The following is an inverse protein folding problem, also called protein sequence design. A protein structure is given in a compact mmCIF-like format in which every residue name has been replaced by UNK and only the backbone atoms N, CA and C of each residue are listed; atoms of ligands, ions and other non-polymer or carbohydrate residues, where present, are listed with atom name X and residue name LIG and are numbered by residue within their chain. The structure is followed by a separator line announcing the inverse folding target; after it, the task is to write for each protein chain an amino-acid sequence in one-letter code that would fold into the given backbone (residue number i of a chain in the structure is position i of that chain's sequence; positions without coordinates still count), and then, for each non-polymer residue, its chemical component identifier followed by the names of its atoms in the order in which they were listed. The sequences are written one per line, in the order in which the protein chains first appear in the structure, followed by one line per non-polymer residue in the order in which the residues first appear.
data_IF_385955748537
#
_entry.id   IF_385955748537
#
_cell.length_a   1.000
_cell.length_b   1.000
_cell.length_c   1.000
_cell.angle_alpha   90.00
_cell.angle_beta   90.00
_cell.angle_gamma   90.00
#
_symmetry.space_group_name_H-M   'P 1'
#
loop_
_entity.id
_entity.type
_entity.pdbx_description
1 polymer ?
#
# COMPACT_ATOMS: atom_id res chain seq x y z
N UNK A 1 -7.86 6.21 -5.60
CA UNK A 1 -7.62 6.37 -4.24
C UNK A 1 -8.93 6.40 -4.09
N UNK A 2 -9.09 5.95 -2.78
CA UNK A 2 -10.45 6.13 -2.19
C UNK A 2 -9.69 6.78 -0.38
N UNK A 3 -9.99 7.51 0.09
CA UNK A 3 -10.15 7.99 1.18
C UNK A 3 -11.18 8.16 2.36
N UNK A 4 -11.61 7.57 2.82
CA UNK A 4 -12.16 7.09 4.40
C UNK A 4 -12.04 8.40 5.01
N UNK A 5 -12.71 9.36 5.55
CA UNK A 5 -12.36 10.26 6.35
C UNK A 5 -12.24 10.07 7.95
N UNK A 6 -13.39 8.85 8.22
CA UNK A 6 -13.59 8.79 9.61
C UNK A 6 -12.51 7.68 9.99
N UNK A 7 -12.10 6.85 9.34
CA UNK A 7 -11.01 5.99 9.81
C UNK A 7 -9.36 6.46 9.49
N UNK A 8 -9.30 7.78 8.65
CA UNK A 8 -8.11 7.67 8.10
C UNK A 8 -7.42 6.80 6.92
N UNK A 9 -8.32 6.18 6.40
CA UNK A 9 -7.70 4.87 5.28
C UNK A 9 -7.61 5.66 3.99
N UNK A 10 -6.38 5.09 3.40
CA UNK A 10 -6.02 5.47 2.18
C UNK A 10 -6.43 4.68 1.18
N UNK A 11 -6.99 3.81 0.35
CA UNK A 11 -7.37 2.88 -0.38
C UNK A 11 -6.24 2.73 -1.67
N UNK A 12 -5.25 2.09 -1.84
CA UNK A 12 -4.34 2.37 -3.10
C UNK A 12 -4.87 1.43 -4.17
N UNK A 13 -5.59 1.05 -5.37
CA UNK A 13 -6.04 0.12 -5.81
C UNK A 13 -5.07 -0.61 -7.31
N UNK A 14 -4.58 -1.86 -6.95
CA UNK A 14 -3.29 -1.95 -7.42
C UNK A 14 -3.89 -3.57 -8.72
N UNK A 15 -3.31 -3.28 -10.02
CA UNK A 15 -3.66 -4.35 -11.06
C UNK A 15 -2.27 -5.27 -11.28
N UNK A 16 -2.24 -6.30 -11.88
CA UNK A 16 -0.98 -6.89 -12.72
C UNK A 16 -0.55 -5.96 -13.87
N UNK A 17 -0.84 -4.87 -14.11
CA UNK A 17 -0.33 -3.95 -15.07
C UNK A 17 0.34 -2.79 -14.34
N UNK A 18 -0.05 -2.64 -13.38
CA UNK A 18 0.58 -1.52 -12.39
C UNK A 18 2.14 -1.59 -12.30
N UNK A 19 2.78 -0.56 -12.24
CA UNK A 19 4.06 0.12 -12.09
C UNK A 19 4.41 0.37 -11.10
N UNK A 20 5.34 -1.01 -10.38
CA UNK A 20 5.80 -1.03 -9.15
C UNK A 20 6.69 0.27 -8.29
N UNK A 21 6.96 1.13 -9.72
CA UNK A 21 7.59 1.98 -8.91
C UNK A 21 7.04 3.53 -9.20
N UNK A 22 5.67 3.83 -9.74
CA UNK A 22 5.05 4.80 -9.42
C UNK A 22 4.07 4.18 -8.43
N UNK A 23 3.88 3.50 -7.74
CA UNK A 23 3.18 2.59 -6.77
C UNK A 23 3.79 3.27 -5.51
N UNK A 24 4.84 2.82 -5.57
CA UNK A 24 5.76 3.16 -4.67
C UNK A 24 6.47 4.98 -4.12
N UNK A 25 5.78 5.41 -5.58
CA UNK A 25 6.01 6.75 -5.27
C UNK A 25 4.75 7.01 -5.07
N UNK A 26 3.56 6.87 -4.99
CA UNK A 26 2.33 7.27 -4.53
C UNK A 26 2.11 6.71 -3.31
N UNK A 27 2.74 5.64 -2.30
CA UNK A 27 2.56 5.27 -0.95
C UNK A 27 3.44 6.54 -0.29
N UNK A 28 4.58 6.90 -1.11
CA UNK A 28 5.54 8.28 0.20
C UNK A 28 4.46 9.07 -0.27
N UNK A 29 3.91 9.87 -1.56
CA UNK A 29 3.31 10.58 -1.32
C UNK A 29 2.04 10.95 -0.23
N UNK A 30 1.33 10.01 -0.35
CA UNK A 30 0.17 9.75 0.69
C UNK A 30 0.99 9.91 2.09
N UNK A 31 1.84 9.28 2.84
CA UNK A 31 2.38 9.28 3.80
C UNK A 31 2.82 11.04 3.96
N UNK A 32 3.38 11.77 2.82
CA UNK A 32 3.45 13.03 3.34
C UNK A 32 2.63 14.21 3.25
N UNK A 33 1.37 13.59 2.14
CA UNK A 33 0.22 14.51 2.83
C UNK A 33 -0.27 14.48 3.70
N UNK A 34 -0.49 12.93 4.40
CA UNK A 34 -1.05 12.54 5.74
C UNK A 34 -0.34 11.75 6.47
N UNK A 35 0.25 12.12 7.34
CA UNK A 35 1.55 11.67 8.10
C UNK A 35 0.40 10.16 9.16
N UNK A 36 -0.70 10.52 9.52
CA UNK A 36 -1.74 9.75 10.36
C UNK A 36 -2.52 8.60 9.44
N UNK A 37 -2.39 8.28 8.12
CA UNK A 37 -2.76 7.94 6.92
C UNK A 37 -2.95 6.28 7.25
N UNK A 38 -3.88 5.76 7.22
CA UNK A 38 -3.87 3.82 7.48
C UNK A 38 -3.58 3.72 5.42
N UNK A 39 -2.52 3.49 4.86
CA UNK A 39 -2.55 2.86 3.67
C UNK A 39 -2.78 1.50 3.86
N UNK A 40 -3.64 1.37 2.80
CA UNK A 40 -4.12 -0.06 2.17
C UNK A 40 -3.70 -0.52 0.42
N UNK A 41 -3.30 -1.31 0.31
CA UNK A 41 -2.80 -1.70 -0.97
C UNK A 41 -3.87 -2.86 -1.14
N UNK A 42 -5.35 -2.20 -1.91
CA UNK A 42 -6.30 -3.32 -2.51
C UNK A 42 -5.79 -4.11 -3.61
N UNK A 43 -5.68 -5.71 -3.65
CA UNK A 43 -5.58 -6.30 -4.76
C UNK A 43 -6.37 -7.83 -5.28
N UNK A 44 -6.54 -8.37 -6.51
CA UNK A 44 -7.22 -9.09 -6.82
C UNK A 44 -6.35 -9.84 -7.64
N UNK A 45 -5.97 -11.01 -7.56
CA UNK A 45 -5.04 -12.11 -8.20
C UNK A 45 -3.47 -11.84 -7.96
N UNK A 46 -2.75 -12.74 -8.61
CA UNK A 46 -1.33 -13.38 -7.92
C UNK A 46 -0.56 -12.06 -8.89
N UNK A 47 -0.89 -11.88 -10.02
CA UNK A 47 0.08 -10.64 -10.71
C UNK A 47 -0.03 -9.30 -9.88
N UNK A 48 -1.52 -8.78 -9.61
CA UNK A 48 -1.16 -7.99 -8.63
C UNK A 48 -0.49 -7.59 -7.42
N UNK A 49 -0.61 -8.88 -6.89
CA UNK A 49 -0.12 -9.14 -5.12
C UNK A 49 1.34 -8.94 -5.67
N UNK A 50 2.22 -9.29 -6.47
CA UNK A 50 3.38 -9.20 -6.55
C UNK A 50 3.54 -8.11 -7.43
N UNK A 51 2.74 -7.00 -8.02
CA UNK A 51 3.04 -5.56 -8.10
C UNK A 51 2.98 -4.83 -6.77
N UNK A 52 2.26 -4.76 -6.31
CA UNK A 52 2.22 -4.39 -4.54
C UNK A 52 3.10 -4.91 -3.82
N UNK A 53 3.50 -5.89 -3.92
CA UNK A 53 4.65 -6.30 -2.79
C UNK A 53 6.41 -5.57 -3.27
N UNK A 54 6.21 -5.77 -4.71
CA UNK A 54 7.36 -4.99 -5.52
C UNK A 54 7.32 -3.34 -4.93
N UNK A 55 6.38 -2.91 -5.02
CA UNK A 55 6.03 -1.77 -5.02
C UNK A 55 6.42 -0.85 -3.69
N UNK A 56 6.37 -2.02 -2.41
CA UNK A 56 6.32 -1.83 -1.27
C UNK A 56 8.10 -1.89 -0.60
N UNK A 57 8.45 -2.83 -1.03
CA UNK A 57 9.93 -3.28 -0.93
C UNK A 57 10.51 -1.66 -1.80
N UNK A 58 10.61 -1.54 -2.65
CA UNK A 58 10.78 -0.04 -3.82
C UNK A 58 10.65 0.83 -2.65
N UNK A 59 9.96 1.24 -2.23
CA UNK A 59 9.42 2.10 -1.30
C UNK A 59 10.12 2.76 -0.51
N UNK A 60 10.49 1.63 0.45
CA UNK A 60 11.42 1.91 1.25
C UNK A 60 12.58 2.95 1.23
N UNK A 61 13.29 3.01 0.31
CA UNK A 61 14.19 3.99 -0.38
C UNK A 61 13.76 4.97 -0.25
N UNK A 62 12.34 5.57 0.19
CA UNK A 62 11.78 6.84 0.64
C UNK A 62 11.58 7.20 1.84
N UNK A 63 12.01 6.10 2.82
CA UNK A 63 11.94 5.79 3.94
C UNK A 63 12.96 6.13 5.09
N UNK A 64 14.34 5.52 4.60
CA UNK A 64 15.70 5.20 4.60
C UNK A 64 15.98 6.64 5.44
N UNK A 65 15.62 7.64 4.70
CA UNK A 65 16.31 8.82 5.67
C UNK A 65 16.00 9.09 6.90
N UNK A 66 14.23 8.56 7.20
CA UNK A 66 13.59 8.75 8.53
C UNK A 66 13.75 7.83 9.28
N UNK A 67 15.00 6.50 9.27
CA UNK A 67 14.90 5.15 9.92
C UNK A 67 13.29 4.65 9.84
N UNK A 68 12.98 4.54 9.00
CA UNK A 68 11.51 3.87 8.63
C UNK A 68 12.00 2.83 7.76
N UNK A 69 11.17 1.22 8.08
CA UNK A 69 11.26 0.26 7.30
C UNK A 69 9.88 -0.22 7.17
N UNK A 70 9.46 -0.26 5.85
CA UNK A 70 7.90 -0.87 5.17
C UNK A 70 7.80 -2.11 5.79
N UNK A 71 6.41 -2.40 6.15
CA UNK A 71 5.98 -3.65 6.14
C UNK A 71 4.60 -3.94 5.53
N UNK A 72 4.27 -5.28 5.25
CA UNK A 72 2.94 -5.51 4.91
C UNK A 72 2.28 -6.47 6.19
N UNK A 73 1.03 -6.26 6.21
CA UNK A 73 -0.21 -7.47 6.89
C UNK A 73 -0.81 -7.42 6.06
N UNK A 74 -0.72 -8.44 5.20
CA UNK A 74 -1.97 -8.97 4.24
C UNK A 74 -3.23 -9.63 5.26
N UNK A 75 -4.57 -9.30 4.67
CA UNK A 75 -5.55 -9.52 5.31
C UNK A 75 -6.65 -10.08 4.00
N UNK A 76 -8.05 -11.41 4.09
CA UNK A 76 -8.88 -11.27 2.53
C UNK A 76 -10.01 -9.97 3.03
N UNK A 77 -10.65 -9.92 2.73
CA UNK A 77 -11.83 -9.22 1.96
C UNK A 77 -12.52 -10.12 1.09
N UNK A 78 -14.09 -9.20 0.96
CA UNK A 78 -14.84 -9.66 -0.06
C UNK A 78 -15.09 -8.72 -0.27
N UNK A 79 -15.05 -8.77 -1.67
CA UNK A 79 -15.46 -7.28 -2.62
C UNK A 79 -15.97 -7.91 -3.98
N UNK A 80 -17.57 -7.54 -3.66
CA UNK A 80 -18.41 -7.99 -4.90
C UNK A 80 -18.36 -9.48 -4.59
N UNK A 81 -18.36 -10.38 -5.71
CA UNK A 81 -18.18 -11.65 -5.98
C UNK A 81 -16.93 -12.30 -5.85
N UNK A 82 -15.65 -11.47 -5.07
CA UNK A 82 -14.19 -11.59 -5.48
C UNK A 82 -13.43 -11.47 -3.98
N UNK A 83 -13.04 -12.53 -4.04
CA UNK A 83 -11.44 -12.70 -2.81
C UNK A 83 -10.57 -11.81 -3.05
N UNK A 84 -10.36 -10.17 -2.41
CA UNK A 84 -9.65 -9.50 -2.61
C UNK A 84 -8.68 -9.89 -1.46
N UNK A 85 -7.15 -9.47 -1.61
CA UNK A 85 -6.29 -9.04 -0.64
C UNK A 85 -6.38 -7.81 -0.42
N UNK A 86 -6.41 -7.45 1.40
CA UNK A 86 -5.80 -5.76 1.50
C UNK A 86 -4.69 -6.23 2.16
N UNK A 87 -3.62 -5.16 1.54
CA UNK A 87 -2.42 -5.64 2.26
C UNK A 87 -2.09 -3.78 3.19
N UNK A 88 -2.34 -3.99 4.50
CA UNK A 88 -1.80 -2.68 5.22
C UNK A 88 -0.29 -2.75 5.30
N UNK A 89 0.15 -1.18 5.13
CA UNK A 89 1.19 -1.14 5.31
C UNK A 89 1.40 -0.60 6.24
N UNK A 90 2.90 -1.22 7.16
CA UNK A 90 3.28 -0.61 8.56
C UNK A 90 4.87 0.01 8.26
N UNK A 91 4.86 0.82 9.11
CA UNK A 91 5.78 2.28 9.16
C UNK A 91 6.78 1.66 10.76
N UNK A 92 7.55 0.74 10.49
CA UNK A 92 8.33 0.41 11.66
C UNK A 92 9.73 0.97 11.82
N UNK A 93 9.61 1.83 12.71
CA UNK A 93 10.60 2.64 13.45
C UNK A 93 12.00 1.95 13.60
N UNK A 94 13.29 2.47 13.54
CA UNK A 94 14.38 1.81 13.44
C UNK A 94 14.70 2.29 14.52
#
# INVERSE_FOLDING_TARGET
MEIDIETKTVTLRCKSSTDANKLAGSIFSVRQVNPESRIIIRVIGAGALNQATKACILANKYFIKQGVTLALQPSFQTVEDFTAIELKIIFIKN
#
